data_IF_253493263409
#
_entry.id   IF_253493263409
#
_cell.length_a   1.000
_cell.length_b   1.000
_cell.length_c   1.000
_cell.angle_alpha   90.00
_cell.angle_beta   90.00
_cell.angle_gamma   90.00
#
_symmetry.space_group_name_H-M   'P 1'
#
loop_
_entity.id
_entity.type
_entity.pdbx_description
1 polymer ?
#
# COMPACT_ATOMS: atom_id res chain seq x y z
N UNK A 1 42.70 21.58 -31.82
CA UNK A 1 43.67 22.43 -32.06
C UNK A 1 43.37 23.71 -30.75
N UNK A 2 44.49 23.86 -29.93
CA UNK A 2 44.87 25.05 -28.63
C UNK A 2 43.64 25.27 -27.60
N UNK A 3 44.28 24.78 -26.51
CA UNK A 3 45.41 24.88 -25.62
C UNK A 3 44.75 26.43 -25.02
N UNK A 4 44.34 25.93 -23.21
CA UNK A 4 45.62 26.45 -22.10
C UNK A 4 45.55 27.95 -21.72
N UNK A 5 45.23 27.98 -20.79
CA UNK A 5 45.92 28.62 -19.46
C UNK A 5 45.24 29.00 -18.11
N UNK A 6 46.71 28.04 -16.96
CA UNK A 6 46.41 28.64 -15.43
C UNK A 6 46.77 29.59 -15.16
N UNK A 7 46.55 30.46 -14.19
CA UNK A 7 47.35 30.91 -13.17
C UNK A 7 46.56 31.29 -11.81
N UNK A 8 47.77 30.97 -11.24
CA UNK A 8 48.03 30.93 -9.84
C UNK A 8 48.59 32.38 -9.59
N UNK A 9 48.25 32.70 -8.42
CA UNK A 9 48.67 33.67 -7.82
C UNK A 9 48.22 33.68 -6.06
N UNK A 10 48.97 33.23 -5.10
CA UNK A 10 50.10 33.48 -3.84
C UNK A 10 50.46 34.35 -3.75
N UNK A 11 49.75 35.72 -2.91
CA UNK A 11 50.76 36.32 -1.78
C UNK A 11 50.91 35.98 -0.19
N UNK A 12 51.47 36.46 0.38
CA UNK A 12 51.83 36.19 1.61
C UNK A 12 52.38 37.43 2.18
N UNK A 13 52.70 37.58 3.46
CA UNK A 13 53.51 38.84 4.12
C UNK A 13 52.42 40.11 4.49
N UNK A 14 52.54 40.45 5.34
CA UNK A 14 53.75 40.44 6.73
C UNK A 14 52.91 41.70 8.13
N UNK A 15 53.44 40.59 9.08
CA UNK A 15 53.50 41.26 10.39
C UNK A 15 53.96 42.78 11.35
N UNK A 16 53.07 43.20 12.03
CA UNK A 16 53.67 44.62 12.70
C UNK A 16 53.12 44.12 13.64
N UNK A 17 54.06 44.29 14.66
CA UNK A 17 54.04 44.34 16.34
C UNK A 17 53.68 46.13 16.47
N UNK A 18 53.12 46.39 17.57
CA UNK A 18 52.76 47.47 18.01
C UNK A 18 52.11 47.22 19.62
N UNK A 19 53.63 46.80 20.86
CA UNK A 19 53.05 46.97 22.11
C UNK A 19 53.06 48.36 22.78
N UNK A 20 51.56 48.57 22.94
CA UNK A 20 51.95 50.06 24.44
C UNK A 20 51.25 49.13 25.38
N UNK A 21 52.30 49.56 26.55
CA UNK A 21 51.61 49.12 28.14
C UNK A 21 51.38 50.82 28.29
N UNK A 22 49.76 50.26 29.21
CA UNK A 22 49.94 51.17 30.21
C UNK A 22 48.55 51.12 30.77
N UNK A 23 48.19 50.36 31.90
CA UNK A 23 47.24 51.44 33.25
C UNK A 23 46.82 49.86 33.58
N UNK A 24 46.61 49.17 34.56
CA UNK A 24 45.89 48.26 35.66
C UNK A 24 44.83 49.83 36.22
N UNK A 25 43.45 48.59 35.91
CA UNK A 25 42.50 48.89 36.74
C UNK A 25 41.34 48.03 36.98
N UNK A 26 41.15 47.30 37.71
CA UNK A 26 40.17 45.97 38.36
C UNK A 26 38.94 46.87 38.16
N UNK A 27 38.03 46.23 36.54
CA UNK A 27 37.11 46.09 37.08
C UNK A 27 36.83 44.99 37.57
N UNK A 28 35.68 44.68 38.71
CA UNK A 28 34.94 43.05 39.41
C UNK A 28 33.83 43.07 38.04
N UNK A 29 34.26 42.13 36.82
CA UNK A 29 33.18 41.62 36.72
C UNK A 29 32.29 40.68 37.31
N UNK A 30 31.05 41.46 37.52
CA UNK A 30 29.94 40.26 38.19
C UNK A 30 29.79 38.95 37.29
N UNK A 31 30.11 38.33 37.37
CA UNK A 31 29.78 36.55 36.98
C UNK A 31 28.39 36.72 37.08
N UNK A 32 27.22 37.17 35.75
CA UNK A 32 25.82 36.63 35.53
C UNK A 32 26.03 35.17 35.82
N UNK A 33 25.51 34.92 36.74
CA UNK A 33 24.98 33.50 37.20
C UNK A 33 23.92 33.08 35.97
N UNK A 34 23.78 32.71 34.44
CA UNK A 34 22.99 32.11 33.94
C UNK A 34 22.34 31.41 34.21
N UNK A 35 21.15 31.19 34.95
CA UNK A 35 20.86 29.92 35.41
C UNK A 35 19.93 29.16 34.49
N UNK A 36 20.66 27.95 33.75
CA UNK A 36 20.09 27.25 32.90
C UNK A 36 19.12 26.59 33.13
N UNK A 37 18.21 27.17 32.62
CA UNK A 37 16.63 26.44 32.98
C UNK A 37 16.63 24.60 32.72
N UNK A 38 16.27 24.11 33.19
CA UNK A 38 16.18 22.93 33.15
C UNK A 38 15.75 22.65 31.48
N UNK A 39 16.34 22.05 30.27
CA UNK A 39 15.51 21.63 29.42
C UNK A 39 14.62 20.41 29.91
N UNK A 40 13.59 20.83 29.91
CA UNK A 40 12.54 20.23 29.80
C UNK A 40 12.99 18.65 29.05
N UNK A 41 13.21 17.63 29.67
CA UNK A 41 13.76 16.01 28.90
C UNK A 41 11.95 16.06 28.49
N UNK A 42 11.57 16.35 27.21
CA UNK A 42 10.51 15.07 26.82
C UNK A 42 11.08 14.48 27.00
N UNK A 43 9.87 13.43 27.98
CA UNK A 43 10.15 12.00 28.16
C UNK A 43 9.92 11.36 26.47
N UNK A 44 10.79 10.51 25.56
CA UNK A 44 10.15 9.81 24.95
C UNK A 44 8.98 9.19 24.55
N UNK A 45 7.57 9.62 24.21
CA UNK A 45 6.83 8.06 24.04
C UNK A 45 7.18 7.04 23.77
N UNK A 46 6.95 5.92 24.39
CA UNK A 46 7.03 4.62 24.50
C UNK A 46 6.00 3.83 23.74
N UNK A 47 6.05 3.48 22.58
CA UNK A 47 5.19 3.10 21.95
C UNK A 47 4.68 1.16 22.48
N UNK A 48 3.49 1.07 22.92
CA UNK A 48 2.82 -0.51 22.85
C UNK A 48 3.77 -1.74 22.37
N UNK A 49 3.52 -2.68 22.80
CA UNK A 49 4.09 -3.86 21.55
C UNK A 49 2.70 -3.52 20.71
N UNK A 50 3.39 -4.18 19.26
CA UNK A 50 2.28 -4.45 18.31
C UNK A 50 1.45 -5.52 18.76
N UNK A 51 0.40 -5.30 18.55
CA UNK A 51 -0.44 -6.23 18.55
C UNK A 51 -1.41 -6.36 20.20
N UNK A 52 -0.50 -5.67 21.46
CA UNK A 52 -1.00 -5.32 22.54
C UNK A 52 -2.62 -5.40 23.34
N UNK A 53 -3.15 -5.36 21.58
CA UNK A 53 -4.91 -5.35 22.22
C UNK A 53 -5.29 -6.75 21.17
N UNK A 54 -4.81 -7.66 21.21
CA UNK A 54 -5.31 -8.87 21.01
C UNK A 54 -5.55 -9.61 22.39
N UNK A 55 -6.43 -10.65 22.06
CA UNK A 55 -7.08 -11.36 20.85
C UNK A 55 -7.92 -10.38 19.89
N UNK A 56 -8.55 -10.84 18.61
CA UNK A 56 -9.41 -10.08 17.99
C UNK A 56 -10.16 -10.38 17.62
N UNK A 57 -11.78 -9.47 18.29
CA UNK A 57 -12.77 -10.40 18.18
C UNK A 57 -13.49 -9.69 16.97
N UNK A 58 -14.55 -10.45 16.13
CA UNK A 58 -15.44 -10.30 15.23
C UNK A 58 -16.41 -8.49 15.29
N UNK A 59 -16.72 -8.49 16.56
CA UNK A 59 -17.69 -7.45 16.59
C UNK A 59 -17.16 -6.35 16.99
N UNK A 60 -15.74 -5.95 16.88
CA UNK A 60 -15.08 -4.93 17.37
C UNK A 60 -14.15 -4.35 16.17
N UNK A 61 -13.99 -2.88 16.18
CA UNK A 61 -12.93 -2.16 15.67
C UNK A 61 -11.43 -2.26 16.36
N UNK A 62 -10.56 -2.25 16.03
CA UNK A 62 -9.09 -2.17 16.15
C UNK A 62 -8.52 -0.92 15.60
N UNK A 63 -8.02 -0.27 16.37
CA UNK A 63 -7.09 1.12 16.02
C UNK A 63 -5.37 1.07 16.44
N UNK A 64 -4.86 1.28 15.52
CA UNK A 64 -3.28 1.72 15.74
C UNK A 64 -3.58 3.13 16.50
N UNK A 65 -2.29 3.44 16.71
CA UNK A 65 -1.89 4.45 17.48
C UNK A 65 -2.42 5.90 16.88
N UNK A 66 -3.32 6.83 17.74
CA UNK A 66 -4.03 7.75 17.53
C UNK A 66 -4.73 7.89 16.41
N UNK A 67 -5.76 6.12 16.29
CA UNK A 67 -6.47 6.14 14.93
C UNK A 67 -6.10 6.22 13.84
N UNK A 68 -4.31 6.09 13.47
CA UNK A 68 -3.97 6.09 12.04
C UNK A 68 -4.40 4.79 10.82
N UNK A 69 -4.12 3.76 11.73
CA UNK A 69 -4.46 2.60 11.46
C UNK A 69 -6.02 2.03 11.89
N UNK A 70 -7.30 1.97 10.91
CA UNK A 70 -8.14 0.77 11.68
C UNK A 70 -8.47 -0.53 10.89
N UNK A 71 -8.28 -1.43 11.81
CA UNK A 71 -8.25 -3.05 11.84
C UNK A 71 -9.82 -3.33 11.59
N UNK A 72 -10.34 -3.78 11.11
CA UNK A 72 -11.93 -4.63 11.55
C UNK A 72 -11.51 -6.17 11.03
N UNK A 73 -11.67 -7.71 11.80
CA UNK A 73 -11.47 -8.81 11.83
C UNK A 73 -12.58 -9.35 11.03
N UNK A 74 -11.98 -10.14 10.68
CA UNK A 74 -13.05 -10.89 9.95
C UNK A 74 -13.13 -12.61 9.81
N UNK A 75 -13.69 -13.50 9.24
CA UNK A 75 -13.85 -14.86 9.47
C UNK A 75 -14.21 -15.18 8.28
N UNK A 76 -13.98 -14.54 7.33
CA UNK A 76 -13.74 -15.71 5.46
C UNK A 76 -12.46 -15.29 5.04
N UNK A 77 -12.01 -16.08 4.36
CA UNK A 77 -10.54 -16.09 3.70
C UNK A 77 -10.28 -15.09 2.99
N UNK A 78 -10.37 -13.62 3.12
CA UNK A 78 -10.37 -12.64 2.38
C UNK A 78 -10.06 -11.36 3.22
N UNK A 79 -9.10 -10.50 2.72
CA UNK A 79 -8.59 -9.49 3.53
C UNK A 79 -8.59 -8.27 2.38
N UNK A 80 -9.18 -7.10 2.73
CA UNK A 80 -8.92 -6.15 2.19
C UNK A 80 -8.32 -5.12 2.55
N UNK A 81 -7.17 -4.92 2.03
CA UNK A 81 -5.87 -3.72 2.62
C UNK A 81 -6.49 -2.43 1.86
N UNK A 82 -6.22 -1.18 2.06
CA UNK A 82 -6.42 -0.03 1.73
C UNK A 82 -5.23 1.28 2.27
N UNK A 83 -4.37 1.06 1.73
CA UNK A 83 -3.32 1.99 2.22
C UNK A 83 -3.74 3.41 1.56
N UNK A 84 -4.05 3.98 0.99
CA UNK A 84 -4.15 5.53 0.45
C UNK A 84 -5.47 5.92 0.70
N UNK A 85 -6.48 5.57 1.03
CA UNK A 85 -7.85 6.10 1.29
C UNK A 85 -8.18 7.00 2.21
N UNK A 86 -6.97 7.62 2.98
CA UNK A 86 -7.19 8.08 4.67
C UNK A 86 -7.02 9.80 4.26
N UNK A 87 -7.46 10.67 5.03
CA UNK A 87 -7.98 12.05 5.22
C UNK A 87 -7.07 12.42 6.78
N UNK A 88 -6.51 11.97 7.59
CA UNK A 88 -5.30 12.46 8.82
C UNK A 88 -4.61 12.80 8.18
N UNK A 89 -4.20 14.05 9.11
CA UNK A 89 -3.01 15.03 8.57
C UNK A 89 -2.33 15.55 9.84
N UNK A 90 -1.91 14.69 10.89
CA UNK A 90 -1.57 15.02 12.22
C UNK A 90 0.03 15.82 11.89
N UNK A 91 -0.09 17.00 12.99
CA UNK A 91 0.90 17.65 13.02
C UNK A 91 2.55 17.08 13.24
N UNK A 92 2.31 16.43 14.26
CA UNK A 92 3.39 15.18 14.40
C UNK A 92 4.16 14.27 13.46
N UNK A 93 3.47 14.15 12.12
CA UNK A 93 3.89 13.43 10.84
C UNK A 93 4.36 14.65 9.80
N UNK A 94 5.54 14.56 9.33
CA UNK A 94 5.44 15.51 8.46
C UNK A 94 5.19 15.26 7.42
N UNK A 95 4.87 16.09 6.30
CA UNK A 95 4.81 15.45 4.78
C UNK A 95 5.94 14.60 4.52
N UNK A 96 5.82 13.84 3.61
CA UNK A 96 6.58 13.08 3.13
C UNK A 96 7.20 13.95 1.62
N UNK A 97 8.93 13.87 1.43
CA UNK A 97 9.42 14.73 0.61
C UNK A 97 9.45 14.08 -0.35
N UNK A 98 9.17 12.98 -0.84
CA UNK A 98 9.70 12.06 -2.40
C UNK A 98 8.53 11.05 -2.46
N UNK A 99 8.28 10.25 -3.61
CA UNK A 99 7.30 9.39 -4.03
C UNK A 99 5.98 10.11 -4.47
N UNK A 100 5.17 9.32 -4.60
CA UNK A 100 3.72 9.69 -4.73
C UNK A 100 2.77 10.03 -3.30
N UNK A 101 2.65 11.21 -3.44
CA UNK A 101 1.42 12.20 -2.66
C UNK A 101 -0.30 11.95 -2.64
N UNK A 102 -0.33 11.55 -3.93
CA UNK A 102 -1.72 11.68 -4.36
C UNK A 102 -2.57 10.56 -3.60
N UNK A 103 -3.47 10.83 -3.19
CA UNK A 103 -4.32 10.05 -2.43
C UNK A 103 -5.44 9.88 -3.27
N UNK A 104 -5.83 8.17 -3.05
CA UNK A 104 -6.78 7.29 -3.91
C UNK A 104 -8.09 7.85 -3.67
N UNK A 105 -8.83 8.83 -3.75
CA UNK A 105 -10.03 9.12 -3.48
C UNK A 105 -11.11 8.55 -3.24
N UNK A 106 -11.94 8.43 -2.35
CA UNK A 106 -13.36 7.41 -1.90
C UNK A 106 -12.79 6.12 -2.01
N UNK A 107 -11.54 5.42 -2.02
CA UNK A 107 -11.09 3.95 -1.39
C UNK A 107 -11.19 3.32 -0.47
N UNK A 108 -11.44 4.23 0.94
CA UNK A 108 -12.04 3.88 2.08
C UNK A 108 -13.29 3.70 1.92
N UNK A 109 -14.09 5.00 2.20
CA UNK A 109 -15.54 4.93 1.90
C UNK A 109 -16.09 3.59 0.90
N UNK A 110 -15.47 3.53 -0.52
CA UNK A 110 -15.69 2.24 -1.03
C UNK A 110 -15.58 0.72 -0.49
N UNK A 111 -14.18 0.40 0.27
CA UNK A 111 -14.11 -0.68 0.91
C UNK A 111 -14.76 -0.71 2.21
N UNK A 112 -15.19 -0.06 2.81
CA UNK A 112 -16.06 -0.03 3.63
C UNK A 112 -17.55 -0.69 3.38
N UNK A 113 -18.08 -0.21 2.27
CA UNK A 113 -19.41 -0.33 1.42
C UNK A 113 -18.80 -1.96 0.66
N UNK A 114 -17.94 -2.13 0.07
CA UNK A 114 -17.52 -3.45 -0.01
C UNK A 114 -17.65 -4.95 1.13
N UNK A 115 -16.95 -4.07 2.77
CA UNK A 115 -17.07 -5.10 3.43
C UNK A 115 -18.51 -5.36 3.83
N UNK A 116 -19.68 -4.16 4.37
CA UNK A 116 -20.91 -4.50 4.06
C UNK A 116 -21.56 -5.55 3.39
N UNK A 117 -21.54 -5.07 1.89
CA UNK A 117 -21.53 -6.20 0.96
C UNK A 117 -21.51 -7.36 1.14
N UNK A 118 -20.37 -7.91 1.42
CA UNK A 118 -19.60 -9.24 1.40
C UNK A 118 -20.19 -9.70 3.03
N UNK A 119 -20.50 -9.17 3.89
CA UNK A 119 -21.17 -9.38 4.88
C UNK A 119 -23.05 -9.81 5.11
N UNK A 120 -23.29 -8.86 4.27
CA UNK A 120 -24.97 -9.42 3.61
C UNK A 120 -25.11 -10.19 2.77
N UNK A 121 -23.99 -10.48 2.08
CA UNK A 121 -24.28 -11.51 1.03
C UNK A 121 -23.57 -13.26 1.60
N UNK A 122 -22.41 -12.88 2.60
CA UNK A 122 -21.84 -14.27 3.25
C UNK A 122 -22.62 -14.67 4.39
N UNK A 123 -22.93 -13.78 5.37
CA UNK A 123 -22.96 -14.01 6.62
C UNK A 123 -22.00 -13.71 7.37
N UNK A 124 -20.85 -13.17 6.98
CA UNK A 124 -19.63 -13.77 7.76
C UNK A 124 -18.67 -12.06 6.47
N UNK A 125 -17.91 -11.67 7.40
CA UNK A 125 -16.75 -10.13 7.17
C UNK A 125 -15.99 -10.48 6.81
N UNK A 126 -14.99 -9.84 5.62
CA UNK A 126 -13.71 -9.79 5.32
C UNK A 126 -12.82 -9.27 6.48
N UNK A 127 -11.88 -9.79 6.48
CA UNK A 127 -10.53 -8.86 7.63
C UNK A 127 -10.65 -7.67 6.50
N UNK A 128 -10.59 -6.20 7.13
CA UNK A 128 -9.94 -4.93 6.56
C UNK A 128 -9.54 -3.88 6.97
N UNK A 129 -8.21 -3.96 6.75
CA UNK A 129 -7.15 -2.82 7.05
C UNK A 129 -7.02 -1.37 6.58
N UNK A 130 -7.61 -0.67 7.17
CA UNK A 130 -7.44 0.74 6.62
C UNK A 130 -6.20 1.90 6.62
N UNK A 131 -5.14 2.72 5.72
CA UNK A 131 -4.65 3.25 6.37
C UNK A 131 -5.71 4.49 6.03
N UNK A 132 -5.84 5.56 7.69
CA UNK A 132 -6.42 6.68 7.41
C UNK A 132 -5.61 7.57 7.44
N UNK A 133 -4.29 8.30 7.26
CA UNK A 133 -3.27 9.05 6.98
C UNK A 133 -3.79 8.88 5.48
N UNK A 134 -3.29 10.64 4.93
CA UNK A 134 -3.37 11.01 4.19
C UNK A 134 -1.85 10.36 3.32
N UNK A 135 -1.82 9.73 2.07
CA UNK A 135 -0.70 9.09 1.56
C UNK A 135 0.48 10.07 1.57
N UNK A 136 0.20 11.92 1.84
CA UNK A 136 1.26 12.29 1.80
C UNK A 136 1.90 12.27 3.30
N UNK A 137 1.63 11.50 4.14
CA UNK A 137 2.07 11.63 5.64
C UNK A 137 2.23 9.95 6.01
N UNK A 138 2.18 8.97 4.99
CA UNK A 138 2.21 7.45 4.60
C UNK A 138 1.62 7.03 3.77
N UNK A 139 2.89 6.51 2.96
CA UNK A 139 2.74 5.99 1.82
C UNK A 139 2.54 4.06 2.39
N UNK A 140 1.51 3.39 2.86
CA UNK A 140 2.00 2.14 3.80
C UNK A 140 1.88 1.00 2.20
N UNK A 141 1.77 1.53 1.33
CA UNK A 141 2.34 0.69 0.53
C UNK A 141 3.80 0.68 -0.67
N UNK A 142 4.61 1.09 0.61
CA UNK A 142 6.11 1.21 0.23
C UNK A 142 7.01 0.28 1.32
N UNK A 143 7.99 -0.05 1.26
CA UNK A 143 9.12 0.04 2.07
C UNK A 143 9.00 0.95 3.40
N UNK A 144 9.29 0.48 4.51
CA UNK A 144 9.52 1.33 5.74
C UNK A 144 10.33 2.81 5.71
N UNK A 145 11.46 2.82 4.49
CA UNK A 145 12.28 4.05 4.48
C UNK A 145 11.61 4.64 3.51
N UNK A 146 10.89 4.54 2.42
CA UNK A 146 10.43 4.86 1.59
C UNK A 146 8.82 5.80 2.36
N UNK A 147 8.26 4.84 2.67
CA UNK A 147 6.72 4.60 3.42
C UNK A 147 6.54 6.57 4.72
N UNK A 148 7.80 6.56 5.31
CA UNK A 148 7.53 7.42 6.52
C UNK A 148 8.59 7.70 6.79
N UNK A 149 9.43 7.77 5.97
CA UNK A 149 11.19 8.99 5.52
C UNK A 149 11.64 9.29 7.08
N UNK A 150 11.88 8.09 8.11
CA UNK A 150 12.62 8.58 9.59
C UNK A 150 11.36 8.96 10.25
N UNK A 151 10.43 9.09 10.08
CA UNK A 151 9.23 10.07 10.90
C UNK A 151 9.33 8.77 12.00
N UNK A 152 9.23 8.73 13.30
CA UNK A 152 9.31 7.51 14.13
C UNK A 152 7.55 7.21 14.45
N UNK A 153 6.28 8.36 14.03
CA UNK A 153 5.00 8.29 14.11
C UNK A 153 4.34 7.46 12.93
N UNK A 154 4.64 7.46 12.07
CA UNK A 154 4.59 7.38 10.58
C UNK A 154 5.15 6.22 10.28
N UNK A 155 6.61 5.55 10.94
CA UNK A 155 6.91 4.44 11.05
C UNK A 155 6.12 3.71 11.97
N UNK A 156 5.79 4.02 13.07
CA UNK A 156 4.79 3.18 14.38
C UNK A 156 3.18 2.86 13.30
N UNK A 157 2.33 3.77 12.36
CA UNK A 157 1.53 3.05 12.03
C UNK A 157 1.83 2.55 10.64
N UNK A 158 2.78 2.92 10.19
CA UNK A 158 3.55 1.74 9.07
C UNK A 158 3.63 0.02 9.41
N UNK A 159 4.15 0.27 10.91
CA UNK A 159 4.16 -1.50 11.35
C UNK A 159 2.99 -1.92 11.79
N UNK A 160 2.17 -1.24 12.28
CA UNK A 160 0.28 -1.54 12.99
C UNK A 160 -0.44 -1.85 11.89
N UNK A 161 -0.26 -1.03 10.79
CA UNK A 161 -0.71 -1.47 9.26
C UNK A 161 -0.66 -3.15 8.52
N UNK A 162 1.11 -2.88 8.48
CA UNK A 162 1.18 -4.43 8.15
C UNK A 162 0.70 -5.83 9.54
N UNK A 163 1.33 -5.24 10.29
CA UNK A 163 1.21 -6.13 11.77
C UNK A 163 -0.74 -6.75 11.52
N UNK A 164 -1.41 -5.94 11.57
CA UNK A 164 -2.84 -5.89 11.27
C UNK A 164 -3.26 -7.20 10.03
N UNK A 165 -2.57 -7.13 8.80
CA UNK A 165 -2.42 -8.09 8.03
C UNK A 165 -2.16 -9.39 8.42
N UNK A 166 -0.64 -9.17 8.51
CA UNK A 166 -0.18 -10.39 9.45
C UNK A 166 -1.01 -11.30 10.30
N UNK A 167 -1.76 -10.34 11.42
CA UNK A 167 -2.86 -11.04 11.65
C UNK A 167 -3.50 -11.68 10.74
N UNK A 168 -4.35 -11.06 10.17
CA UNK A 168 -4.94 -11.57 9.39
C UNK A 168 -4.86 -12.80 8.74
N UNK A 169 -4.06 -12.74 7.71
CA UNK A 169 -2.82 -13.70 7.05
C UNK A 169 -2.80 -15.00 7.98
N UNK A 170 -2.55 -14.43 9.38
CA UNK A 170 -1.98 -16.41 10.27
C UNK A 170 -3.63 -16.45 10.40
N UNK A 171 -4.82 -16.00 10.92
CA UNK A 171 -6.19 -16.18 11.25
C UNK A 171 -6.62 -17.23 10.06
N UNK A 172 -6.48 -16.71 8.47
CA UNK A 172 -6.52 -17.44 7.38
C UNK A 172 -6.09 -18.63 7.50
N UNK A 173 -4.70 -18.60 6.83
CA UNK A 173 -3.92 -19.54 7.27
C UNK A 173 -4.19 -20.99 8.07
N UNK A 174 -4.49 -20.76 8.98
CA UNK A 174 -4.90 -21.34 9.91
C UNK A 174 -6.55 -22.14 9.88
N UNK A 175 -7.34 -21.08 9.64
CA UNK A 175 -8.84 -21.57 9.55
C UNK A 175 -9.12 -22.63 7.76
N UNK A 176 -8.26 -21.57 7.21
CA UNK A 176 -9.17 -22.27 6.03
C UNK A 176 -7.82 -22.48 5.05
N UNK A 177 -6.45 -22.32 5.37
CA UNK A 177 -5.68 -23.08 4.22
C UNK A 177 -5.38 -22.53 2.76
N UNK A 178 -6.10 -21.67 2.60
CA UNK A 178 -6.03 -20.31 1.80
C UNK A 178 -6.96 -19.44 1.54
N UNK A 179 -6.16 -18.20 1.05
CA UNK A 179 -6.96 -17.20 1.07
C UNK A 179 -7.11 -16.09 -0.16
N UNK A 180 -7.17 -14.83 -0.19
CA UNK A 180 -6.71 -13.91 -1.50
C UNK A 180 -7.03 -12.57 -0.43
N UNK A 181 -5.89 -11.65 -0.79
CA UNK A 181 -5.68 -10.51 -0.43
C UNK A 181 -5.95 -9.47 -1.71
N UNK A 182 -6.90 -8.59 -1.54
CA UNK A 182 -7.29 -7.52 -2.11
C UNK A 182 -7.06 -6.20 -1.84
N UNK A 183 -5.59 -5.87 -2.61
CA UNK A 183 -5.12 -4.19 -2.08
C UNK A 183 -5.70 -3.64 -3.30
N UNK A 184 -6.75 -2.47 -2.19
CA UNK A 184 -7.77 -1.84 -3.05
C UNK A 184 -7.19 -0.34 -3.12
N UNK A 185 -6.86 0.00 -4.11
CA UNK A 185 -6.37 1.35 -5.00
C UNK A 185 -7.08 1.90 -5.79
N UNK A 186 -6.46 3.12 -6.56
CA UNK A 186 -7.41 3.99 -7.70
C UNK A 186 -6.85 4.19 -8.34
N UNK A 187 -6.96 4.82 -9.61
CA UNK A 187 -6.29 5.54 -10.54
C UNK A 187 -7.10 6.48 -11.18
N UNK A 188 -6.81 7.70 -11.61
CA UNK A 188 -7.21 8.62 -12.37
C UNK A 188 -7.30 8.80 -14.01
N UNK A 189 -6.80 10.45 -14.21
CA UNK A 189 -7.04 10.19 -15.64
C UNK A 189 -5.57 10.12 -15.69
N UNK A 190 -5.32 10.09 -16.97
CA UNK A 190 -3.71 9.69 -17.43
C UNK A 190 -3.17 11.61 -18.10
N UNK A 191 -1.64 10.98 -18.07
CA UNK A 191 -1.33 12.61 -18.48
C UNK A 191 -1.87 13.58 -19.44
N UNK A 192 -2.37 12.73 -20.14
CA UNK A 192 -3.25 13.82 -21.60
C UNK A 192 -4.77 13.67 -20.98
N UNK A 193 -5.11 13.62 -20.20
CA UNK A 193 -6.44 13.57 -19.31
C UNK A 193 -7.28 12.59 -19.65
N UNK A 194 -6.84 11.80 -20.77
CA UNK A 194 -7.80 10.65 -20.72
C UNK A 194 -7.94 9.62 -19.69
N UNK A 195 -9.08 9.06 -19.67
CA UNK A 195 -9.78 8.05 -18.35
C UNK A 195 -9.71 7.12 -18.80
N UNK A 196 -8.81 5.94 -18.54
CA UNK A 196 -8.83 4.52 -18.97
C UNK A 196 -10.36 4.26 -17.83
N UNK A 197 -10.95 3.11 -18.04
CA UNK A 197 -12.37 3.27 -17.22
C UNK A 197 -12.09 1.57 -16.93
N UNK A 198 -11.51 0.81 -17.57
CA UNK A 198 -10.87 -0.70 -16.87
C UNK A 198 -10.44 -1.06 -15.65
N UNK A 199 -10.91 -1.24 -14.77
CA UNK A 199 -9.79 -2.13 -13.32
C UNK A 199 -9.09 -2.04 -14.11
N UNK A 200 -7.99 -2.12 -13.64
CA UNK A 200 -6.58 -2.37 -13.81
C UNK A 200 -5.97 -3.65 -12.55
N UNK A 201 -5.77 -4.88 -12.93
CA UNK A 201 -5.52 -6.04 -11.86
C UNK A 201 -4.15 -6.18 -11.94
N UNK A 202 -3.56 -5.84 -10.81
CA UNK A 202 -1.98 -5.96 -10.41
C UNK A 202 -1.76 -7.66 -10.00
N UNK A 203 -0.94 -8.36 -10.59
CA UNK A 203 -0.70 -9.39 -9.86
C UNK A 203 0.94 -9.79 -9.75
N UNK A 204 1.64 -8.51 -10.32
CA UNK A 204 3.11 -8.23 -10.16
C UNK A 204 3.90 -8.64 -11.83
N UNK A 205 3.17 -9.15 -12.61
CA UNK A 205 3.22 -9.11 -14.24
C UNK A 205 3.28 -7.61 -14.60
N UNK A 206 4.50 -7.13 -15.19
CA UNK A 206 4.47 -6.16 -15.88
C UNK A 206 3.86 -6.04 -17.46
N UNK A 207 3.19 -4.81 -17.48
CA UNK A 207 2.40 -4.55 -19.18
C UNK A 207 3.00 -4.93 -20.28
N UNK A 208 3.96 -4.92 -20.24
CA UNK A 208 4.72 -5.18 -21.56
C UNK A 208 5.08 -6.53 -21.78
N UNK A 209 5.12 -7.71 -20.36
CA UNK A 209 4.80 -8.99 -20.55
C UNK A 209 3.49 -9.23 -20.58
N UNK A 210 2.33 -9.11 -20.07
CA UNK A 210 0.71 -9.13 -20.29
C UNK A 210 0.62 -8.91 -22.19
N UNK A 211 1.25 -8.08 -22.81
CA UNK A 211 0.78 -7.87 -24.11
C UNK A 211 1.92 -8.99 -24.72
N UNK A 212 2.05 -9.55 -24.44
CA UNK A 212 2.80 -10.77 -24.88
C UNK A 212 1.40 -11.60 -25.38
N UNK A 213 2.28 -12.77 -26.37
CA UNK A 213 0.37 -13.77 -26.70
C UNK A 213 0.58 -14.96 -25.45
N UNK A 214 -0.55 -15.84 -25.44
CA UNK A 214 -0.61 -16.63 -24.51
C UNK A 214 0.47 -17.80 -24.15
N UNK A 215 0.51 -17.86 -25.50
CA UNK A 215 1.82 -19.37 -25.34
C UNK A 215 3.20 -18.80 -24.92
N UNK A 216 3.60 -17.49 -25.40
CA UNK A 216 4.95 -17.11 -24.51
C UNK A 216 4.95 -16.80 -23.31
N UNK A 217 3.72 -15.85 -22.83
CA UNK A 217 3.25 -15.55 -21.21
C UNK A 217 3.12 -17.03 -20.53
N UNK A 218 2.11 -17.95 -20.98
CA UNK A 218 2.27 -19.11 -20.34
C UNK A 218 3.30 -20.47 -19.83
N UNK A 219 3.97 -19.94 -18.79
CA UNK A 219 5.36 -20.28 -18.36
C UNK A 219 5.30 -20.45 -17.17
N UNK A 220 5.99 -21.56 -16.88
CA UNK A 220 6.22 -21.67 -15.12
C UNK A 220 7.37 -20.49 -14.64
N UNK A 221 7.98 -20.08 -15.23
CA UNK A 221 9.39 -18.93 -15.12
C UNK A 221 8.06 -17.70 -14.85
N UNK A 222 6.77 -17.47 -15.39
CA UNK A 222 6.39 -16.39 -15.33
C UNK A 222 5.35 -16.57 -13.97
N UNK A 223 4.82 -17.76 -13.79
CA UNK A 223 3.78 -17.83 -12.96
C UNK A 223 4.52 -18.09 -11.36
N UNK A 224 5.46 -18.55 -11.39
CA UNK A 224 5.91 -17.92 -9.89
C UNK A 224 6.40 -17.19 -9.59
N UNK A 225 6.53 -15.89 -10.67
CA UNK A 225 7.10 -14.88 -10.41
C UNK A 225 5.96 -13.80 -9.94
N UNK A 226 4.55 -14.18 -9.99
CA UNK A 226 2.89 -13.58 -9.34
C UNK A 226 2.76 -13.82 -8.14
N UNK A 227 2.37 -13.01 -7.79
CA UNK A 227 1.29 -12.66 -6.47
C UNK A 227 0.38 -13.77 -6.18
N UNK A 228 0.01 -14.52 -7.44
CA UNK A 228 -0.85 -15.65 -7.01
C UNK A 228 -0.18 -16.83 -7.46
N UNK A 229 0.72 -17.18 -7.18
CA UNK A 229 1.42 -18.37 -7.27
C UNK A 229 0.96 -19.30 -6.92
N UNK A 230 0.52 -19.34 -5.14
CA UNK A 230 -0.16 -20.16 -4.46
C UNK A 230 -1.46 -20.92 -5.40
N UNK A 231 -2.60 -19.54 -5.71
CA UNK A 231 -3.38 -20.03 -6.71
C UNK A 231 -3.13 -20.75 -8.08
N UNK A 232 -2.21 -20.63 -8.36
CA UNK A 232 -1.93 -21.10 -9.91
C UNK A 232 -1.64 -22.50 -9.37
N UNK A 233 -0.03 -22.68 -8.27
CA UNK A 233 0.10 -23.98 -8.28
C UNK A 233 -1.19 -25.13 -7.57
N UNK A 234 -2.32 -24.20 -6.80
CA UNK A 234 -3.43 -25.08 -6.43
C UNK A 234 -4.70 -25.53 -7.45
N UNK A 235 -4.68 -24.72 -8.61
CA UNK A 235 -5.47 -24.85 -9.50
C UNK A 235 -5.73 -25.63 -10.54
N UNK A 236 -6.34 -26.41 -11.17
CA UNK A 236 -6.89 -27.15 -12.10
C UNK A 236 -6.59 -26.51 -13.79
N UNK A 237 -6.83 -25.14 -13.74
CA UNK A 237 -6.23 -24.56 -14.85
C UNK A 237 -4.80 -24.24 -15.00
N UNK A 238 -4.58 -23.59 -16.32
CA UNK A 238 -3.18 -23.23 -16.54
C UNK A 238 -3.14 -21.97 -16.02
N UNK A 239 -1.80 -21.28 -15.71
CA UNK A 239 -1.39 -20.04 -15.34
C UNK A 239 -2.05 -18.95 -16.15
N UNK A 240 -2.03 -19.20 -17.70
CA UNK A 240 -2.68 -18.11 -18.14
C UNK A 240 -4.73 -18.41 -18.06
N UNK A 241 -5.02 -19.22 -17.94
CA UNK A 241 -6.10 -19.40 -17.54
C UNK A 241 -6.37 -18.92 -16.50
N UNK A 242 -5.97 -18.99 -15.38
CA UNK A 242 -6.11 -18.06 -14.00
C UNK A 242 -5.98 -16.49 -14.39
N UNK A 243 -4.77 -16.26 -15.31
CA UNK A 243 -4.37 -14.60 -15.31
C UNK A 243 -5.41 -13.96 -16.04
N UNK A 244 -5.98 -14.21 -17.02
CA UNK A 244 -6.83 -13.83 -18.17
C UNK A 244 -7.71 -14.88 -19.18
N UNK A 245 -7.89 -15.98 -18.64
CA UNK A 245 -8.42 -16.72 -19.27
C UNK A 245 -10.11 -16.39 -18.77
N UNK A 246 -11.27 -17.46 -19.31
CA UNK A 246 -12.54 -16.97 -18.93
C UNK A 246 -12.94 -17.23 -17.53
N UNK A 247 -12.70 -18.05 -16.67
CA UNK A 247 -11.94 -17.84 -15.17
C UNK A 247 -11.78 -17.17 -14.57
N UNK A 248 -10.46 -15.52 -15.39
CA UNK A 248 -9.97 -15.10 -14.53
C UNK A 248 -10.82 -14.40 -13.89
N UNK A 249 -9.73 -13.59 -12.66
CA UNK A 249 -10.77 -12.27 -11.62
C UNK A 249 -11.25 -11.48 -12.87
N UNK A 250 -10.22 -10.68 -13.30
CA UNK A 250 -10.69 -9.87 -14.76
C UNK A 250 -11.94 -10.07 -15.75
N UNK A 251 -12.04 -11.41 -16.18
CA UNK A 251 -13.17 -11.96 -17.16
C UNK A 251 -14.25 -12.14 -16.15
N UNK A 252 -14.13 -12.46 -14.30
CA UNK A 252 -15.74 -11.99 -14.07
C UNK A 252 -15.63 -10.96 -14.11
N UNK A 253 -15.29 -9.91 -13.61
CA UNK A 253 -15.35 -8.54 -13.86
C UNK A 253 -16.40 -8.59 -14.61
N UNK A 254 -15.36 -8.69 -16.04
CA UNK A 254 -15.72 -7.78 -17.08
C UNK A 254 -17.62 -8.75 -17.59
N UNK A 255 -17.62 -9.74 -17.00
CA UNK A 255 -19.20 -10.51 -17.36
C UNK A 255 -20.37 -9.49 -16.60
N UNK A 256 -19.54 -8.92 -15.46
CA UNK A 256 -20.70 -8.05 -14.59
C UNK A 256 -20.77 -6.74 -15.08
N UNK A 257 -20.00 -6.34 -16.00
CA UNK A 257 -20.17 -5.06 -16.73
C UNK A 257 -18.95 -4.07 -16.38
N UNK A 258 -18.01 -4.83 -15.77
CA UNK A 258 -16.46 -3.97 -15.23
C UNK A 258 -15.72 -4.37 -15.89
N UNK A 259 -15.26 -3.93 -17.26
CA UNK A 259 -14.38 -3.85 -18.37
C UNK A 259 -12.54 -3.98 -17.07
N UNK A 260 -11.92 -4.90 -17.26
CA UNK A 260 -10.56 -5.22 -16.42
C UNK A 260 -9.40 -5.74 -17.39
N UNK A 261 -8.62 -5.24 -16.88
CA UNK A 261 -7.02 -5.63 -17.83
C UNK A 261 -5.80 -6.29 -16.29
N UNK A 262 -5.62 -7.59 -16.49
CA UNK A 262 -5.63 -8.38 -17.11
C UNK A 262 -7.16 -9.30 -17.54
N UNK A 263 -8.02 -9.65 -18.78
CA UNK A 263 -9.28 -10.61 -18.65
C UNK A 263 -8.84 -10.88 -20.16
N UNK A 264 -9.61 -12.09 -20.52
CA UNK A 264 -10.25 -12.53 -21.76
C UNK A 264 -10.48 -11.51 -23.03
N UNK A 265 -10.94 -10.15 -22.44
CA UNK A 265 -11.65 -9.83 -23.37
C UNK A 265 -10.57 -8.24 -23.73
N UNK A 266 -9.27 -8.29 -22.49
CA UNK A 266 -8.87 -7.25 -22.55
C UNK A 266 -7.23 -7.72 -21.69
N UNK A 267 -6.30 -8.74 -22.59
CA UNK A 267 -5.30 -9.27 -22.31
C UNK A 267 -4.04 -8.60 -21.48
N UNK A 268 -4.33 -7.64 -22.07
CA UNK A 268 -2.83 -6.72 -21.75
C UNK A 268 -3.33 -5.44 -22.05
N UNK A 269 -2.47 -4.49 -21.27
CA UNK A 269 -2.77 -2.72 -21.43
C UNK A 269 -2.41 -1.97 -22.85
N UNK A 270 -1.79 -2.65 -23.81
CA UNK A 270 -1.61 -2.65 -24.92
C UNK A 270 -0.71 -1.73 -25.27
N UNK A 271 0.19 -1.29 -24.36
CA UNK A 271 1.26 -0.39 -24.12
C UNK A 271 0.70 1.07 -23.18
N UNK A 272 -0.48 0.94 -22.74
CA UNK A 272 -0.86 1.90 -22.24
C UNK A 272 -0.44 1.92 -21.00
N UNK A 273 -0.56 3.33 -20.12
CA UNK A 273 -0.39 3.57 -18.37
C UNK A 273 -1.04 2.01 -17.98
N UNK A 274 -0.67 1.51 -17.04
CA UNK A 274 -0.69 0.24 -16.02
C UNK A 274 0.00 -0.01 -14.78
N UNK A 275 -0.82 -0.03 -13.65
CA UNK A 275 0.22 -1.03 -12.56
C UNK A 275 0.16 -1.97 -11.91
N UNK A 276 1.18 -2.70 -11.97
CA UNK A 276 1.41 -4.24 -12.00
C UNK A 276 1.09 -4.90 -11.07
N UNK A 277 1.07 -3.70 -9.51
CA UNK A 277 1.11 -4.34 -8.18
C UNK A 277 2.34 -3.49 -7.48
N UNK A 278 1.93 -3.14 -6.10
CA UNK A 278 2.94 -2.74 -5.34
C UNK A 278 3.57 -3.26 -4.41
N UNK A 279 4.31 -2.90 -3.46
CA UNK A 279 4.77 -2.97 -2.26
C UNK A 279 3.96 -4.32 -1.40
N UNK A 280 2.39 -3.82 -1.24
CA UNK A 280 1.67 -4.86 -0.40
C UNK A 280 1.41 -5.99 -1.67
N UNK A 281 0.97 -5.67 -2.69
CA UNK A 281 0.96 -7.32 -3.15
C UNK A 281 1.99 -8.20 -3.06
N UNK A 282 3.11 -7.66 -3.17
CA UNK A 282 4.79 -8.66 -3.33
C UNK A 282 4.89 -9.21 -1.97
N UNK A 283 4.65 -8.04 -0.67
CA UNK A 283 5.15 -8.45 0.64
C UNK A 283 3.78 -9.64 1.18
N UNK A 284 2.71 -9.45 0.62
CA UNK A 284 1.65 -10.11 0.84
C UNK A 284 0.80 -10.87 0.50
N UNK A 285 1.11 -11.29 -1.10
CA UNK A 285 1.30 -12.20 -1.89
C UNK A 285 1.78 -13.50 -1.60
N UNK A 286 1.84 -14.41 -2.67
CA UNK A 286 2.65 -15.96 -2.61
C UNK A 286 3.67 -16.11 -3.74
N UNK A 287 4.05 -14.64 -4.21
CA UNK A 287 5.42 -14.63 -4.99
C UNK A 287 6.68 -15.72 -4.21
N UNK A 288 6.74 -15.17 -2.97
CA UNK A 288 8.05 -15.46 -2.23
C UNK A 288 7.60 -16.65 -1.96
N UNK A 289 6.41 -17.25 -1.48
CA UNK A 289 5.67 -18.24 -0.64
C UNK A 289 4.77 -17.95 -0.12
N UNK A 290 4.39 -18.68 0.92
CA UNK A 290 2.65 -18.74 1.51
C UNK A 290 1.84 -18.91 0.93
N UNK A 291 0.87 -19.38 1.24
CA UNK A 291 -0.89 -19.64 0.79
C UNK A 291 -1.83 -18.52 0.39
N UNK A 292 -1.25 -17.52 0.61
CA UNK A 292 -2.54 -16.49 0.23
C UNK A 292 -1.58 -15.45 -1.31
N UNK A 293 -2.84 -15.61 -1.82
CA UNK A 293 -2.55 -15.15 -3.21
C UNK A 293 -3.45 -13.78 -3.20
N UNK A 294 -2.31 -12.44 -3.66
CA UNK A 294 -2.36 -11.15 -3.86
C UNK A 294 -2.92 -10.18 -4.94
N UNK A 295 -4.03 -9.69 -5.18
CA UNK A 295 -4.61 -8.71 -6.83
C UNK A 295 -4.53 -7.40 -5.77
N UNK A 296 -3.41 -6.87 -6.54
CA UNK A 296 -3.96 -5.13 -6.41
C UNK A 296 -5.21 -4.95 -7.35
N UNK A 297 -6.21 -4.23 -6.72
CA UNK A 297 -7.18 -3.60 -7.85
C UNK A 297 -7.22 -2.00 -7.63
N UNK A 298 -6.91 -1.79 -8.66
CA UNK A 298 -7.05 -0.09 -9.39
C UNK A 298 -7.73 -0.03 -9.69
N UNK A 299 -9.50 0.27 -9.02
CA UNK A 299 -10.28 1.13 -9.32
C UNK A 299 -10.58 2.57 -10.18
N UNK A 300 -11.00 2.79 -11.63
CA UNK A 300 -11.25 3.95 -12.34
C UNK A 300 -11.93 4.94 -11.30
N UNK A 301 -11.66 6.16 -11.27
CA UNK A 301 -12.57 7.23 -10.40
C UNK A 301 -14.05 7.09 -11.01
N UNK A 302 -13.85 7.52 -12.33
CA UNK A 302 -14.99 7.76 -13.26
C UNK A 302 -15.60 5.64 -13.32
N UNK A 303 -16.66 5.94 -12.90
CA UNK A 303 -17.57 4.58 -12.60
C UNK A 303 -17.71 4.04 -12.03
N UNK A 304 -16.82 3.71 -11.22
CA UNK A 304 -15.97 3.12 -10.25
C UNK A 304 -16.51 3.83 -8.51
N UNK A 305 -15.18 4.73 -8.88
CA UNK A 305 -14.92 5.48 -7.33
C UNK A 305 -15.69 6.68 -7.28
N UNK A 306 -16.72 6.89 -7.82
CA UNK A 306 -17.43 7.94 -8.11
C UNK A 306 -18.61 8.69 -7.06
N UNK A 307 -19.51 8.15 -6.65
CA UNK A 307 -20.38 8.17 -5.44
C UNK A 307 -20.72 6.72 -4.61
N UNK A 308 -21.81 7.15 -3.99
CA UNK A 308 -22.25 5.70 -3.14
C UNK A 308 -22.80 4.31 -4.12
N UNK A 309 -23.30 4.85 -4.87
CA UNK A 309 -24.26 4.33 -5.72
C UNK A 309 -23.39 2.68 -7.04
N UNK A 310 -22.45 3.74 -7.07
CA UNK A 310 -20.93 3.13 -8.37
C UNK A 310 -20.55 2.17 -7.61
N UNK A 311 -20.21 2.82 -6.20
CA UNK A 311 -19.29 2.00 -4.92
C UNK A 311 -20.01 0.25 -4.67
N UNK A 312 -20.91 0.76 -4.37
CA UNK A 312 -22.78 -0.45 -4.12
C UNK A 312 -22.42 -1.15 -5.42
N UNK A 313 -22.67 -0.97 -6.54
CA UNK A 313 -22.70 -1.89 -7.85
C UNK A 313 -21.38 -2.76 -8.10
N UNK A 314 -20.41 -1.39 -8.21
CA UNK A 314 -19.05 -2.53 -7.64
C UNK A 314 -18.43 -3.61 -6.54
N UNK A 315 -19.08 -3.25 -5.33
CA UNK A 315 -18.85 -3.65 -4.25
C UNK A 315 -19.69 -5.31 -4.39
N UNK A 316 -21.24 -5.35 -4.87
CA UNK A 316 -22.10 -6.47 -5.24
C UNK A 316 -21.32 -7.18 -6.18
N UNK A 317 -20.56 -6.47 -7.43
CA UNK A 317 -19.95 -7.44 -8.41
C UNK A 317 -18.80 -8.52 -8.03
N UNK A 318 -17.63 -7.33 -7.03
CA UNK A 318 -16.66 -8.23 -6.56
C UNK A 318 -16.88 -9.02 -5.89
N UNK A 319 -18.23 -8.94 -4.99
CA UNK A 319 -18.43 -10.30 -3.55
C UNK A 319 -19.11 -11.35 -4.30
N UNK A 320 -19.46 -10.87 -5.84
CA UNK A 320 -20.04 -12.20 -6.33
C UNK A 320 -18.46 -12.98 -7.82
N UNK A 321 -17.82 -12.25 -7.74
CA UNK A 321 -16.30 -12.37 -8.44
C UNK A 321 -15.79 -13.34 -7.54
N UNK A 322 -15.23 -12.50 -6.43
CA UNK A 322 -14.40 -13.40 -5.18
C UNK A 322 -15.20 -14.62 -5.16
N UNK A 323 -15.99 -14.81 -4.60
CA UNK A 323 -17.11 -16.27 -4.34
C UNK A 323 -16.41 -17.15 -5.90
N UNK A 324 -16.89 -16.84 -6.77
CA UNK A 324 -17.02 -17.62 -8.19
C UNK A 324 -15.51 -17.92 -8.22
N UNK A 325 -14.75 -16.99 -8.48
CA UNK A 325 -13.28 -16.96 -8.59
C UNK A 325 -12.47 -18.21 -7.09
N UNK A 326 -12.81 -17.98 -5.69
CA UNK A 326 -12.51 -18.65 -5.23
C UNK A 326 -12.84 -20.29 -5.24
N UNK A 327 -14.16 -20.20 -5.80
CA UNK A 327 -14.88 -21.84 -6.11
C UNK A 327 -14.45 -22.04 -7.32
N UNK A 328 -13.78 -21.69 -8.77
CA UNK A 328 -13.86 -21.90 -9.67
C UNK A 328 -11.95 -22.62 -9.23
N UNK A 329 -11.12 -22.24 -8.88
CA UNK A 329 -9.78 -22.38 -8.21
C UNK A 329 -9.06 -23.18 -7.52
N UNK A 330 -9.74 -22.81 -6.09
CA UNK A 330 -9.66 -23.44 -4.75
C UNK A 330 -11.19 -24.42 -4.18
N UNK A 331 -11.67 -24.65 -5.29
CA UNK A 331 -12.75 -25.93 -4.82
C UNK A 331 -13.81 -25.35 -3.93
N UNK A 332 -13.99 -24.45 -3.23
CA UNK A 332 -14.50 -23.86 -1.97
C UNK A 332 -15.21 -22.83 -2.15
N UNK A 333 -16.54 -22.37 -1.71
CA UNK A 333 -17.04 -21.21 -1.77
C UNK A 333 -17.07 -20.70 -0.59
N UNK A 334 -16.76 -19.17 -0.75
CA UNK A 334 -16.54 -18.35 0.30
C UNK A 334 -17.28 -18.68 2.07
N UNK A 335 -18.76 -18.72 1.59
CA UNK A 335 -19.34 -19.81 2.32
C UNK A 335 -19.51 -20.69 2.89
N UNK A 336 -19.61 -21.60 3.77
CA UNK A 336 -20.04 -22.76 4.26
C UNK A 336 -21.53 -22.93 4.22
#
# INVERSE_FOLDING_TARGET
MKKIYLNKMTLSILSLIFSIIIGCEEAKESEEVVEKTPKDTVKEEVFPALGHDAPYYLDSVYYGREEYIEYHPGNIPIILSVPHGGWLIPDEIEDRTYGTMVTDDNTYQMSKVIMDTMEARFGSKPHVILCRLKRRKLDANRDSTEAAQENRFAHRAWQEYHYYIGSAKKKIEFEFGSGLFLDIHGHGANPDGYYDLRTWLGYLVPGSVLDQNDETLNTNSNAIKTSIRALVDTSDFSFIEVLRGQHSFGSLLDSLGFGSVPSKKYPGPDGSRFFSGGYNTARHGSRDGGIISAIQIEAPKPGIRQNQQTWSNFASALATVVDEYYFRHLKRRIRN
#
